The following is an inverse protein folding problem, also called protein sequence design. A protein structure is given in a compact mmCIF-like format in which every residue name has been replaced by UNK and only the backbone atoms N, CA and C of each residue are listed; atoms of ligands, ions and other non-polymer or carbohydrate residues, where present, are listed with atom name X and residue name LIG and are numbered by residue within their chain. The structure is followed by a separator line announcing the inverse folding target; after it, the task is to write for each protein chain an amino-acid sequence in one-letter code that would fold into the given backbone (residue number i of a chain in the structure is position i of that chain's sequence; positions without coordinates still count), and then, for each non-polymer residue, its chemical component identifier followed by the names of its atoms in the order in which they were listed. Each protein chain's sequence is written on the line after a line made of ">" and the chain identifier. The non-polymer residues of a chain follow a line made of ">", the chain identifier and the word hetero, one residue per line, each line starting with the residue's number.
data_IF_512279948892
#
_entry.id   IF_512279948892
#
_cell.length_a   1.000
_cell.length_b   1.000
_cell.length_c   1.000
_cell.angle_alpha   90.00
_cell.angle_beta   90.00
_cell.angle_gamma   90.00
#
_symmetry.space_group_name_H-M   'P 1'
#
loop_
_entity.id
_entity.type
_entity.pdbx_description
1 polymer ?
#
# COMPACT_ATOMS: atom_id res chain seq x y z
N UNK A 1 -8.04 31.10 -32.77
CA UNK A 1 -6.61 30.83 -32.89
C UNK A 1 -6.01 30.19 -32.01
N UNK A 2 -6.35 28.90 -30.89
CA UNK A 2 -6.20 28.64 -29.85
C UNK A 2 -4.40 28.50 -30.06
N UNK A 3 -4.20 28.48 -28.82
CA UNK A 3 -2.30 28.69 -28.66
C UNK A 3 -2.09 27.45 -28.02
N UNK A 4 -1.48 26.24 -29.40
CA UNK A 4 -0.93 25.04 -29.15
C UNK A 4 -0.52 25.00 -27.24
N UNK A 5 -1.09 24.74 -26.54
CA UNK A 5 -0.90 24.00 -25.54
C UNK A 5 0.11 23.22 -25.60
N UNK A 6 1.66 23.75 -25.32
CA UNK A 6 2.76 23.17 -25.50
C UNK A 6 3.19 22.19 -24.97
N UNK A 7 2.81 20.94 -25.93
CA UNK A 7 2.69 19.07 -25.83
C UNK A 7 4.09 18.95 -24.85
N UNK A 8 5.18 19.32 -25.53
CA UNK A 8 6.57 19.15 -24.26
C UNK A 8 6.55 19.55 -23.59
N UNK A 9 5.49 20.63 -22.68
CA UNK A 9 5.26 20.67 -21.08
C UNK A 9 4.46 20.14 -20.72
N UNK A 10 3.85 19.88 -21.03
CA UNK A 10 2.46 18.86 -20.72
C UNK A 10 3.04 17.19 -20.76
N UNK A 11 3.65 16.83 -21.40
CA UNK A 11 4.51 15.48 -21.47
C UNK A 11 5.50 15.36 -20.64
N UNK A 12 5.87 16.53 -20.21
CA UNK A 12 6.93 16.78 -18.77
C UNK A 12 6.56 16.59 -17.54
N UNK A 13 5.42 17.38 -17.29
CA UNK A 13 4.26 17.55 -16.30
C UNK A 13 3.96 16.04 -15.90
N UNK A 14 3.58 15.41 -17.16
CA UNK A 14 2.83 13.82 -16.87
C UNK A 14 3.70 13.14 -16.39
N UNK A 15 5.16 13.01 -16.99
CA UNK A 15 6.30 12.16 -16.52
C UNK A 15 6.87 12.31 -15.23
N UNK A 16 7.22 13.75 -14.76
CA UNK A 16 6.97 14.13 -12.68
C UNK A 16 5.96 13.56 -11.93
N UNK A 17 4.27 13.44 -12.68
CA UNK A 17 3.95 12.96 -11.99
C UNK A 17 3.61 11.31 -11.64
N UNK A 18 4.02 10.53 -12.69
CA UNK A 18 4.15 9.58 -12.75
C UNK A 18 5.20 8.92 -11.90
N UNK A 19 6.00 9.64 -11.67
CA UNK A 19 7.73 9.37 -10.72
C UNK A 19 7.03 9.74 -9.37
N UNK A 20 6.11 10.80 -9.16
CA UNK A 20 5.37 11.04 -8.01
C UNK A 20 4.71 10.14 -7.12
N UNK A 21 4.19 9.48 -8.20
CA UNK A 21 2.91 8.69 -7.61
C UNK A 21 3.54 7.11 -7.79
N UNK A 22 5.02 6.90 -8.32
CA UNK A 22 5.87 5.64 -8.30
C UNK A 22 6.00 5.53 -6.70
N UNK A 23 7.31 6.87 -6.55
CA UNK A 23 7.72 7.03 -4.69
C UNK A 23 6.11 6.90 -4.24
N UNK A 24 5.07 7.26 -3.96
CA UNK A 24 4.05 7.47 -3.30
C UNK A 24 3.90 5.96 -3.07
N UNK A 25 3.64 5.50 -4.09
CA UNK A 25 3.07 3.88 -3.76
C UNK A 25 4.02 2.81 -3.32
N UNK A 26 5.20 3.50 -3.95
CA UNK A 26 6.80 2.46 -3.19
C UNK A 26 6.92 2.53 -1.87
N UNK A 27 6.52 3.84 -0.93
CA UNK A 27 6.71 3.70 0.59
C UNK A 27 5.35 3.34 1.05
N UNK A 28 4.38 3.48 0.06
CA UNK A 28 3.28 2.28 1.38
C UNK A 28 3.41 0.98 0.64
N UNK A 29 4.15 0.82 -0.33
CA UNK A 29 4.17 -0.85 -0.22
C UNK A 29 5.07 -1.22 1.17
N UNK A 30 6.66 -0.17 0.83
CA UNK A 30 7.26 -0.84 2.22
C UNK A 30 6.53 -0.52 3.19
N UNK A 31 5.23 0.57 3.50
CA UNK A 31 4.87 0.23 5.31
C UNK A 31 3.73 -1.07 5.29
N UNK A 32 3.31 -1.44 3.99
CA UNK A 32 2.76 -2.76 4.24
C UNK A 32 3.72 -3.65 4.46
N UNK A 33 5.11 -3.99 3.90
CA UNK A 33 5.93 -5.23 3.87
C UNK A 33 5.98 -5.07 5.83
N UNK A 34 6.54 -3.66 6.61
CA UNK A 34 7.20 -3.41 7.64
C UNK A 34 5.92 -3.61 8.56
N UNK A 35 4.72 -3.53 8.42
CA UNK A 35 3.77 -4.03 9.74
C UNK A 35 3.21 -4.95 9.52
N UNK A 36 3.46 -6.07 8.26
CA UNK A 36 3.22 -7.23 8.41
C UNK A 36 4.63 -8.11 9.01
N UNK A 37 5.50 -7.52 9.03
CA UNK A 37 6.87 -7.93 9.66
C UNK A 37 6.14 -7.45 11.22
N UNK A 38 5.72 -6.55 11.76
CA UNK A 38 5.33 -6.18 13.33
C UNK A 38 4.28 -6.76 13.84
N UNK A 39 2.75 -7.14 12.64
CA UNK A 39 1.95 -8.01 13.18
C UNK A 39 2.62 -9.71 13.27
N UNK A 40 3.44 -10.18 12.57
CA UNK A 40 4.36 -11.27 12.88
C UNK A 40 5.07 -11.86 13.77
N UNK A 41 5.89 -10.38 14.31
CA UNK A 41 6.70 -10.16 15.79
C UNK A 41 5.52 -10.53 16.78
N UNK A 42 4.36 -9.48 16.78
CA UNK A 42 3.60 -9.52 17.74
C UNK A 42 2.80 -10.93 17.99
N UNK A 43 2.34 -11.83 17.13
CA UNK A 43 1.84 -12.70 16.82
C UNK A 43 2.70 -13.87 17.66
N UNK A 44 4.12 -13.78 17.36
CA UNK A 44 5.35 -14.90 17.90
C UNK A 44 5.25 -14.23 19.26
N UNK A 45 5.56 -13.29 20.02
CA UNK A 45 5.60 -12.49 21.45
C UNK A 45 4.26 -12.98 21.92
N UNK A 46 2.86 -12.93 21.48
CA UNK A 46 2.02 -13.43 22.06
C UNK A 46 2.01 -14.90 22.24
N UNK A 47 2.49 -15.62 21.38
CA UNK A 47 2.46 -17.11 21.62
C UNK A 47 3.76 -17.40 22.59
N UNK A 48 4.15 -16.74 22.68
CA UNK A 48 5.64 -17.29 23.76
C UNK A 48 5.23 -16.64 25.14
N UNK A 49 4.68 -15.64 25.05
CA UNK A 49 4.08 -15.28 26.32
C UNK A 49 2.82 -16.03 27.40
N UNK A 50 2.56 -16.85 26.63
CA UNK A 50 1.72 -17.96 27.37
C UNK A 50 1.88 -19.36 26.96
N UNK A 51 3.27 -19.37 26.26
CA UNK A 51 3.80 -20.97 26.11
C UNK A 51 2.41 -21.59 24.89
N UNK A 52 2.01 -21.08 24.30
CA UNK A 52 0.86 -21.43 22.88
C UNK A 52 1.84 -22.29 21.46
N UNK A 53 2.23 -23.39 21.61
CA UNK A 53 3.47 -23.54 20.32
C UNK A 53 2.03 -23.46 18.84
N UNK A 54 0.54 -23.76 18.93
CA UNK A 54 -0.85 -23.68 17.88
C UNK A 54 -1.80 -22.84 18.18
N UNK A 55 -2.08 -22.41 18.00
CA UNK A 55 -3.29 -21.69 18.16
C UNK A 55 -4.16 -21.93 16.73
N UNK A 56 -5.42 -23.27 17.68
CA UNK A 56 -6.48 -23.34 16.72
C UNK A 56 -7.06 -22.86 16.11
N UNK A 57 -7.74 -22.62 14.88
CA UNK A 57 -8.33 -21.91 14.33
C UNK A 57 -10.29 -21.88 15.28
N UNK A 58 -10.59 -20.81 15.85
CA UNK A 58 -12.32 -20.78 16.15
C UNK A 58 -11.88 -21.03 18.03
N UNK A 59 -10.83 -21.23 18.15
CA UNK A 59 -10.74 -21.81 19.60
C UNK A 59 -11.04 -20.57 20.56
N UNK A 60 -10.86 -20.47 22.06
CA UNK A 60 -10.71 -19.17 22.66
C UNK A 60 -9.31 -18.61 22.64
N UNK A 61 -8.72 -19.68 22.39
CA UNK A 61 -7.33 -18.80 22.11
C UNK A 61 -6.62 -18.19 20.95
N UNK A 62 -7.79 -18.56 19.85
CA UNK A 62 -8.17 -17.84 18.43
C UNK A 62 -8.37 -16.30 18.64
N UNK A 63 -9.63 -16.56 19.34
CA UNK A 63 -10.67 -15.10 19.76
C UNK A 63 -9.50 -14.12 20.48
N UNK A 64 -8.86 -14.95 21.36
CA UNK A 64 -8.27 -13.96 22.67
C UNK A 64 -6.94 -13.15 21.78
N UNK A 65 -6.48 -13.96 20.95
CA UNK A 65 -5.10 -13.60 19.90
C UNK A 65 -5.94 -12.52 18.76
N UNK A 66 -7.15 -12.58 18.38
CA UNK A 66 -7.66 -11.61 17.49
C UNK A 66 -8.05 -10.03 17.93
N UNK A 67 -8.74 -10.27 19.49
CA UNK A 67 -8.69 -9.30 19.96
C UNK A 67 -7.40 -8.67 20.54
N UNK A 68 -6.31 -9.38 20.87
CA UNK A 68 -5.18 -8.69 21.69
C UNK A 68 -4.12 -8.52 20.58
N UNK A 69 -4.35 -8.50 18.99
CA UNK A 69 -3.76 -8.10 17.73
C UNK A 69 -4.38 -7.45 17.15
N UNK A 70 -5.45 -6.82 17.65
CA UNK A 70 -6.78 -6.37 16.51
C UNK A 70 -6.27 -4.92 16.31
N UNK A 71 -5.76 -4.24 16.62
CA UNK A 71 -4.68 -2.99 16.47
C UNK A 71 -3.80 -2.95 15.31
N UNK A 72 -2.71 -4.10 15.29
CA UNK A 72 -1.85 -4.46 14.33
C UNK A 72 -2.95 -5.19 12.94
N UNK A 73 -3.52 -5.76 13.13
CA UNK A 73 -4.58 -5.67 11.81
C UNK A 73 -4.82 -4.50 11.59
N UNK A 74 -5.77 -4.07 12.16
CA UNK A 74 -6.12 -2.56 11.74
C UNK A 74 -5.30 -2.00 10.81
N UNK A 75 -4.15 -1.96 11.60
CA UNK A 75 -2.72 -0.74 10.68
C UNK A 75 -2.56 -1.38 9.58
N UNK A 76 -2.32 -2.73 9.42
CA UNK A 76 -2.29 -3.44 8.34
C UNK A 76 -3.11 -3.73 7.19
N UNK A 77 -4.36 -3.54 7.61
CA UNK A 77 -5.39 -3.64 6.84
C UNK A 77 -5.41 -1.96 5.88
N UNK A 78 -5.32 -1.01 6.85
CA UNK A 78 -5.13 0.41 6.40
C UNK A 78 -4.17 0.83 5.61
N UNK A 79 -2.81 0.03 5.64
CA UNK A 79 -1.60 0.21 4.85
C UNK A 79 -2.28 -0.43 3.35
N UNK A 80 -2.92 -1.72 3.56
CA UNK A 80 -3.00 -2.26 2.20
C UNK A 80 -4.11 -1.50 1.36
N UNK A 81 -4.94 -0.72 1.89
CA UNK A 81 -6.11 -0.20 1.59
C UNK A 81 -5.23 1.73 0.89
N UNK A 82 -4.22 1.63 1.44
CA UNK A 82 -3.66 3.34 0.98
C UNK A 82 -2.91 2.50 -0.04
N UNK A 83 -2.11 1.54 -0.19
CA UNK A 83 -1.53 1.15 -1.39
C UNK A 83 -1.92 0.61 -2.07
N UNK A 84 -3.24 0.44 -2.33
CA UNK A 84 -3.96 -0.29 -3.15
C UNK A 84 -4.58 1.12 -4.18
N UNK A 85 -4.91 1.85 -3.32
CA UNK A 85 -5.04 3.24 -3.89
C UNK A 85 -3.96 4.26 -4.74
N UNK A 86 -3.22 4.12 -3.91
CA UNK A 86 -1.80 4.92 -4.97
C UNK A 86 -1.12 3.90 -6.08
N UNK A 87 -1.70 2.53 -6.48
CA UNK A 87 -1.21 2.07 -7.52
C UNK A 87 -2.31 2.37 -8.01
N UNK A 88 -3.99 2.43 -7.96
CA UNK A 88 -4.61 2.91 -8.70
C UNK A 88 -4.37 4.44 -9.40
N UNK A 89 -3.88 5.47 -8.35
CA UNK A 89 -3.09 6.80 -8.84
C UNK A 89 -1.87 6.56 -10.21
N UNK A 90 -1.13 5.78 -9.95
CA UNK A 90 0.28 5.75 -10.61
C UNK A 90 -0.61 4.96 -12.35
N UNK A 91 -1.37 3.60 -11.76
CA UNK A 91 -1.56 3.33 -13.50
C UNK A 91 -2.65 4.14 -13.99
N UNK A 92 -3.46 5.59 -13.22
CA UNK A 92 -4.15 6.71 -14.04
C UNK A 92 -2.92 7.34 -14.58
N UNK A 93 -2.22 7.86 -13.82
CA UNK A 93 -1.05 8.68 -14.58
C UNK A 93 -0.10 7.82 -15.83
N UNK A 94 0.15 6.95 -15.55
CA UNK A 94 0.91 6.45 -16.99
C UNK A 94 -0.02 6.05 -17.97
N UNK A 95 -1.46 5.75 -17.55
CA UNK A 95 -2.21 5.76 -18.73
C UNK A 95 -2.46 7.28 -19.48
N UNK A 96 -2.94 8.22 -18.66
CA UNK A 96 -2.79 9.75 -18.94
C UNK A 96 -1.05 9.88 -19.96
N UNK A 97 -0.32 10.02 -19.28
CA UNK A 97 1.10 10.05 -19.63
C UNK A 97 1.36 9.25 -21.39
N UNK A 98 1.04 8.07 -21.52
CA UNK A 98 0.84 7.10 -22.72
C UNK A 98 -0.33 7.70 -23.77
N UNK A 99 -1.35 8.47 -23.22
CA UNK A 99 -2.47 8.60 -23.84
C UNK A 99 -1.88 10.06 -24.71
N UNK A 100 -0.91 10.68 -24.16
CA UNK A 100 -0.44 12.21 -24.38
C UNK A 100 0.53 12.18 -25.10
N UNK A 101 1.65 10.73 -24.90
CA UNK A 101 2.72 10.70 -25.73
C UNK A 101 2.31 9.86 -26.89
N UNK A 102 1.46 9.48 -27.07
CA UNK A 102 0.76 9.14 -28.64
C UNK A 102 -0.19 10.11 -29.27
N UNK A 103 -0.23 11.08 -28.85
CA UNK A 103 -1.09 12.24 -29.26
C UNK A 103 -0.18 13.52 -30.14
N UNK A 104 1.23 12.86 -28.93
CA UNK A 104 2.35 14.33 -29.14
C UNK A 104 3.05 14.04 -30.47
#
# INVERSE_FOLDING_TARGET
>A
MAKPVNSRKTLTNLKETVGDRAIEAQRLLSDVKHLKGHLSISFADWKATRGIEFVERGSDQWEAMLSALSDDYAELANAKRLYRNAQRRLETAVRWYEDAAWLS
#
